data_IF_861239252251
#
_entry.id   IF_861239252251
#
_cell.length_a   1.000
_cell.length_b   1.000
_cell.length_c   1.000
_cell.angle_alpha   90.00
_cell.angle_beta   90.00
_cell.angle_gamma   90.00
#
_symmetry.space_group_name_H-M   'P 1'
#
loop_
_entity.id
_entity.type
_entity.pdbx_description
1 polymer ?
#
# COMPACT_ATOMS: atom_id res chain seq x y z
N UNK A 1 -59.62 -8.19 47.32
CA UNK A 1 -58.52 -8.65 46.83
C UNK A 1 -57.41 -8.76 45.35
N UNK A 2 -58.41 -8.23 44.51
CA UNK A 2 -58.14 -8.55 43.23
C UNK A 2 -56.87 -8.14 42.00
N UNK A 3 -56.42 -6.66 43.22
CA UNK A 3 -55.43 -5.93 41.84
C UNK A 3 -54.18 -5.87 42.30
N UNK A 4 -53.66 -6.58 43.00
CA UNK A 4 -51.88 -7.14 43.17
C UNK A 4 -51.71 -7.48 41.94
N UNK A 5 -52.41 -8.94 41.54
CA UNK A 5 -52.16 -9.73 40.21
C UNK A 5 -51.92 -8.94 39.22
N UNK A 6 -53.09 -8.09 39.15
CA UNK A 6 -53.18 -7.07 37.82
C UNK A 6 -51.98 -5.92 38.13
N UNK A 7 -51.66 -5.59 38.84
CA UNK A 7 -50.48 -4.47 38.89
C UNK A 7 -49.26 -5.21 38.67
N UNK A 8 -48.97 -6.59 39.06
CA UNK A 8 -47.66 -7.62 38.78
C UNK A 8 -47.42 -7.69 37.29
N UNK A 9 -48.50 -8.56 36.88
CA UNK A 9 -48.61 -8.55 35.19
C UNK A 9 -48.94 -7.42 34.37
N UNK A 10 -48.87 -6.27 34.60
CA UNK A 10 -48.65 -5.22 33.73
C UNK A 10 -47.41 -4.38 34.36
N UNK A 11 -46.45 -4.38 35.26
CA UNK A 11 -45.31 -4.40 35.48
C UNK A 11 -44.07 -5.11 34.62
N UNK A 12 -44.47 -6.60 34.65
CA UNK A 12 -43.82 -7.50 33.88
C UNK A 12 -44.17 -7.19 32.51
N UNK A 13 -44.93 -6.80 31.81
CA UNK A 13 -45.00 -6.29 30.25
C UNK A 13 -44.66 -5.35 29.98
N UNK A 14 -44.67 -4.35 30.88
CA UNK A 14 -43.67 -3.12 30.64
C UNK A 14 -42.46 -3.67 30.67
N UNK A 15 -41.87 -4.10 31.52
CA UNK A 15 -40.07 -4.93 31.48
C UNK A 15 -39.52 -5.46 30.50
N UNK A 16 -40.80 -6.53 29.91
CA UNK A 16 -40.62 -7.18 28.80
C UNK A 16 -40.58 -6.19 27.80
N UNK A 17 -41.20 -5.36 27.77
CA UNK A 17 -41.73 -4.41 26.44
C UNK A 17 -40.48 -3.15 26.30
N UNK A 18 -39.75 -3.14 27.83
CA UNK A 18 -38.60 -1.90 27.78
C UNK A 18 -37.46 -3.15 26.94
N UNK A 19 -37.60 -4.10 27.74
CA UNK A 19 -36.22 -4.95 27.49
C UNK A 19 -36.73 -5.45 25.77
N UNK A 20 -37.45 -5.57 25.30
CA UNK A 20 -37.66 -6.09 24.06
C UNK A 20 -37.51 -4.38 22.71
N UNK A 21 -38.23 -2.97 23.41
CA UNK A 21 -37.68 -2.22 22.67
C UNK A 21 -35.85 -1.35 23.17
N UNK A 22 -35.79 -1.77 23.90
CA UNK A 22 -34.19 -2.04 24.07
C UNK A 22 -33.26 -2.97 23.23
N UNK A 23 -33.44 -3.93 22.55
CA UNK A 23 -32.83 -3.97 21.49
C UNK A 23 -32.79 -3.22 20.50
N UNK A 24 -31.88 -2.24 20.31
CA UNK A 24 -31.33 -1.57 19.32
C UNK A 24 -30.61 -2.48 18.43
N UNK A 25 -30.95 -2.91 17.42
CA UNK A 25 -30.49 -3.56 16.24
C UNK A 25 -29.09 -3.09 16.08
N UNK A 26 -27.78 -3.19 16.73
CA UNK A 26 -26.34 -2.74 16.60
C UNK A 26 -26.12 -2.92 15.30
N UNK A 27 -26.23 -2.11 14.13
CA UNK A 27 -25.51 -2.41 12.94
C UNK A 27 -24.13 -2.43 13.17
N UNK A 28 -23.69 -3.68 13.66
CA UNK A 28 -22.20 -3.84 13.50
C UNK A 28 -21.62 -3.87 12.42
N UNK A 29 -20.39 -3.22 12.07
CA UNK A 29 -19.32 -3.40 10.95
C UNK A 29 -19.24 -5.03 10.72
N UNK A 30 -18.82 -6.00 11.97
CA UNK A 30 -18.58 -6.94 11.71
C UNK A 30 -20.07 -8.24 12.27
N UNK A 31 -20.10 -9.05 11.22
CA UNK A 31 -21.07 -9.60 11.93
C UNK A 31 -20.67 -11.02 13.14
N UNK A 32 -21.87 -10.98 13.87
CA UNK A 32 -21.74 -11.85 15.32
C UNK A 32 -20.57 -12.99 15.21
N UNK A 33 -21.10 -13.42 13.56
CA UNK A 33 -19.93 -14.82 13.15
C UNK A 33 -18.29 -14.63 13.07
N UNK A 34 -18.58 -13.63 12.68
CA UNK A 34 -16.82 -12.54 12.01
C UNK A 34 -16.05 -12.68 13.58
N UNK A 35 -17.14 -11.51 14.38
CA UNK A 35 -16.50 -11.42 15.68
C UNK A 35 -16.05 -12.71 16.58
N UNK A 36 -16.76 -13.48 16.51
CA UNK A 36 -16.50 -14.97 17.34
C UNK A 36 -15.12 -15.51 16.35
N UNK A 37 -14.83 -14.90 15.36
CA UNK A 37 -14.02 -16.11 14.73
C UNK A 37 -12.65 -15.69 15.37
N UNK A 38 -12.83 -14.46 14.74
CA UNK A 38 -11.73 -12.89 15.05
C UNK A 38 -11.26 -13.20 16.59
N UNK A 39 -12.06 -13.25 17.36
CA UNK A 39 -11.70 -13.60 18.80
C UNK A 39 -11.24 -14.81 18.99
N UNK A 40 -11.56 -15.93 18.66
CA UNK A 40 -11.06 -17.13 18.90
C UNK A 40 -9.49 -17.42 18.39
N UNK A 41 -9.45 -16.56 17.25
CA UNK A 41 -7.84 -16.51 16.46
C UNK A 41 -7.21 -15.80 17.47
N UNK A 42 -7.63 -14.39 17.86
CA UNK A 42 -6.73 -13.19 18.37
C UNK A 42 -6.30 -14.10 20.23
N UNK A 43 -7.13 -15.34 20.64
CA UNK A 43 -6.87 -15.90 21.83
C UNK A 43 -5.80 -16.56 21.97
N UNK A 44 -4.91 -17.40 20.73
CA UNK A 44 -3.82 -17.51 20.58
C UNK A 44 -2.79 -16.92 19.90
N UNK A 45 -2.88 -15.49 19.50
CA UNK A 45 -1.72 -15.05 19.21
C UNK A 45 -0.90 -14.50 19.90
N UNK A 46 0.02 -13.53 19.78
CA UNK A 46 0.40 -12.92 18.41
C UNK A 46 0.42 -13.18 17.40
N UNK A 47 0.41 -13.22 16.43
CA UNK A 47 1.10 -14.30 14.70
C UNK A 47 1.55 -13.03 14.03
N UNK A 48 2.78 -13.90 13.31
CA UNK A 48 3.20 -13.14 12.29
C UNK A 48 2.39 -13.23 10.88
N UNK A 49 2.22 -11.71 10.45
CA UNK A 49 2.01 -11.79 9.11
C UNK A 49 2.57 -12.58 8.06
N UNK A 50 1.84 -12.59 6.90
CA UNK A 50 2.65 -13.04 5.95
C UNK A 50 1.24 -12.37 4.34
N UNK A 51 1.60 -11.29 4.03
CA UNK A 51 0.83 -10.69 2.82
C UNK A 51 1.87 -10.64 1.47
N UNK A 52 1.21 -11.25 0.73
CA UNK A 52 1.54 -11.27 -0.97
C UNK A 52 0.33 -10.97 -1.78
N UNK A 53 0.82 -10.54 -2.69
CA UNK A 53 0.05 -10.01 -4.22
C UNK A 53 -0.69 -10.82 -4.76
N UNK A 54 -0.49 -11.92 -4.77
CA UNK A 54 -0.80 -12.82 -6.49
C UNK A 54 -1.41 -14.39 -5.68
N UNK A 55 -1.92 -15.50 -6.59
CA UNK A 55 -2.39 -16.42 -6.24
C UNK A 55 -1.00 -17.70 -6.79
N UNK A 56 -0.15 -17.08 -7.63
CA UNK A 56 1.55 -17.44 -8.18
C UNK A 56 2.04 -17.36 -7.17
N UNK A 57 2.05 -16.60 -6.15
CA UNK A 57 2.72 -16.16 -4.91
C UNK A 57 2.52 -17.15 -3.72
N UNK A 58 1.07 -17.04 -3.42
CA UNK A 58 0.26 -17.66 -2.26
C UNK A 58 0.10 -19.11 -2.35
N UNK A 59 -0.08 -19.82 -3.53
CA UNK A 59 -0.38 -21.24 -3.76
C UNK A 59 0.71 -21.70 -3.40
N UNK A 60 2.16 -21.59 -4.09
CA UNK A 60 3.43 -22.19 -3.51
C UNK A 60 3.81 -22.24 -1.93
N UNK A 61 3.38 -20.89 -1.25
CA UNK A 61 3.57 -20.83 0.45
C UNK A 61 2.46 -21.76 0.84
N UNK A 62 1.33 -21.94 0.34
CA UNK A 62 0.31 -22.90 1.13
C UNK A 62 0.71 -23.97 1.06
N UNK A 63 0.90 -24.93 -0.07
CA UNK A 63 1.75 -26.23 0.05
C UNK A 63 2.81 -26.72 0.59
N UNK A 64 3.96 -25.65 0.89
CA UNK A 64 4.95 -25.77 1.18
C UNK A 64 4.87 -26.62 2.37
N UNK A 65 6.24 -27.93 2.18
CA UNK A 65 5.82 -28.68 3.38
C UNK A 65 6.22 -27.86 4.66
N UNK A 66 6.56 -26.67 4.85
CA UNK A 66 7.26 -26.05 6.33
C UNK A 66 5.89 -25.35 6.68
N UNK A 67 5.09 -25.27 6.24
CA UNK A 67 3.49 -24.37 6.18
C UNK A 67 2.59 -25.57 6.52
N UNK A 68 1.78 -25.18 7.80
CA UNK A 68 0.85 -26.14 8.19
C UNK A 68 -0.79 -25.34 8.83
N UNK A 69 -1.67 -25.50 7.83
CA UNK A 69 -3.20 -24.97 8.70
C UNK A 69 -3.12 -25.35 9.82
N UNK A 70 -3.85 -24.36 10.23
CA UNK A 70 -4.57 -24.76 11.80
C UNK A 70 -5.82 -25.93 11.64
N UNK A 71 -5.84 -26.85 12.46
CA UNK A 71 -6.62 -27.91 12.08
C UNK A 71 -7.99 -27.49 12.61
N UNK A 72 -8.07 -26.37 13.63
CA UNK A 72 -9.53 -25.81 13.99
C UNK A 72 -9.86 -25.13 13.90
N UNK A 73 -8.94 -24.01 13.06
CA UNK A 73 -9.53 -22.98 11.92
C UNK A 73 -8.46 -23.07 11.57
N UNK A 74 -8.64 -23.22 10.13
CA UNK A 74 -8.05 -23.10 8.63
C UNK A 74 -7.59 -21.49 8.14
N UNK A 75 -8.93 -20.94 8.23
CA UNK A 75 -9.19 -19.29 7.59
C UNK A 75 -9.90 -18.57 8.34
N UNK A 76 -9.81 -17.44 8.43
CA UNK A 76 -11.24 -16.82 8.51
C UNK A 76 -11.42 -15.95 7.19
N UNK A 77 -12.49 -15.79 6.60
CA UNK A 77 -12.44 -14.78 5.48
C UNK A 77 -13.38 -13.02 6.04
N UNK A 78 -12.70 -12.42 5.91
CA UNK A 78 -13.52 -10.57 6.07
C UNK A 78 -13.24 -9.94 5.14
N UNK A 79 -14.62 -9.29 4.66
CA UNK A 79 -15.06 -8.32 3.50
C UNK A 79 -14.15 -8.63 2.12
N UNK A 80 -14.29 -9.93 1.91
CA UNK A 80 -13.90 -10.73 0.67
C UNK A 80 -12.45 -11.41 1.21
N UNK A 81 -11.55 -10.92 1.75
CA UNK A 81 -10.43 -11.94 1.49
C UNK A 81 -10.05 -12.54 2.81
N UNK A 82 -9.18 -13.59 2.19
CA UNK A 82 -9.09 -14.95 3.09
C UNK A 82 -8.16 -14.59 3.97
N UNK A 83 -7.60 -15.20 5.35
CA UNK A 83 -6.70 -15.00 6.18
C UNK A 83 -6.80 -16.55 6.62
N UNK A 84 -5.88 -17.32 6.35
CA UNK A 84 -4.91 -18.32 5.93
C UNK A 84 -4.15 -18.77 7.68
N UNK A 85 -4.92 -19.41 8.18
CA UNK A 85 -3.95 -19.58 10.03
C UNK A 85 -3.55 -20.64 9.90
N UNK A 86 -2.17 -20.62 10.34
CA UNK A 86 -1.23 -21.76 10.41
C UNK A 86 0.13 -21.48 11.30
N UNK A 87 0.96 -22.50 10.52
CA UNK A 87 2.14 -22.25 11.30
C UNK A 87 3.22 -22.64 10.31
N UNK A 88 4.17 -22.20 10.59
CA UNK A 88 5.31 -22.05 9.87
C UNK A 88 6.55 -22.64 11.05
N UNK A 89 7.35 -23.85 11.04
CA UNK A 89 7.47 -24.57 12.02
C UNK A 89 6.77 -24.34 13.59
N UNK A 90 6.96 -23.96 14.51
CA UNK A 90 6.74 -23.41 15.62
C UNK A 90 5.39 -22.08 15.75
N UNK A 91 6.37 -21.41 14.93
CA UNK A 91 5.77 -19.64 14.91
C UNK A 91 4.15 -19.92 13.88
N UNK A 92 3.26 -18.99 14.87
CA UNK A 92 2.35 -18.92 14.30
C UNK A 92 1.98 -17.99 13.19
N UNK A 93 1.05 -17.92 12.41
CA UNK A 93 1.29 -17.31 10.92
C UNK A 93 0.08 -16.94 10.73
N UNK A 94 -0.63 -15.70 9.84
CA UNK A 94 -1.62 -15.51 9.66
C UNK A 94 -1.36 -14.88 8.26
N UNK A 95 -1.30 -15.90 6.64
CA UNK A 95 -1.14 -15.65 5.28
C UNK A 95 -2.40 -15.00 4.73
N UNK A 96 -2.30 -13.85 3.71
CA UNK A 96 -3.37 -13.23 3.16
C UNK A 96 -2.77 -12.52 1.67
N UNK A 97 -3.30 -13.39 0.84
CA UNK A 97 -3.49 -12.61 -0.60
C UNK A 97 -4.25 -10.90 -0.53
N UNK A 98 -3.35 -9.87 -0.98
CA UNK A 98 -3.61 -8.41 -1.33
C UNK A 98 -4.39 -8.45 -2.05
N UNK A 99 -3.96 -9.21 -3.22
CA UNK A 99 -4.55 -8.97 -4.66
C UNK A 99 -3.34 -7.33 -5.06
N UNK A 100 -3.29 -7.15 -6.62
CA UNK A 100 -2.43 -6.22 -7.28
C UNK A 100 -2.93 -5.06 -6.53
N UNK A 101 -1.86 -4.30 -6.42
CA UNK A 101 -1.45 -2.32 -6.52
C UNK A 101 -1.68 -2.12 -5.08
N UNK A 102 -1.43 -0.89 -4.95
CA UNK A 102 -1.93 -0.55 -3.36
C UNK A 102 -3.02 -0.04 -2.72
N UNK A 103 -4.21 0.32 -3.38
CA UNK A 103 -5.30 0.43 -2.72
C UNK A 103 -5.60 -1.08 -1.98
N UNK A 104 -5.73 -2.31 -2.68
CA UNK A 104 -5.49 -3.63 -2.32
C UNK A 104 -4.96 -4.02 -1.16
N UNK A 105 -3.51 -3.99 -1.33
CA UNK A 105 -2.50 -3.76 -0.26
C UNK A 105 -3.05 -3.21 0.78
N UNK A 106 -3.39 -1.85 0.63
CA UNK A 106 -3.27 -1.16 2.09
C UNK A 106 -4.89 -1.63 2.93
N UNK A 107 -5.84 -2.17 2.13
CA UNK A 107 -7.17 -2.64 3.13
C UNK A 107 -7.03 -3.90 3.35
N UNK A 108 -6.24 -4.94 2.82
CA UNK A 108 -5.45 -5.86 3.35
C UNK A 108 -4.88 -5.74 4.57
N UNK A 109 -4.28 -5.35 4.81
CA UNK A 109 -3.10 -4.59 5.59
C UNK A 109 -4.17 -4.05 6.53
N UNK A 110 -4.97 -3.45 6.48
CA UNK A 110 -5.79 -2.19 7.63
C UNK A 110 -6.53 -3.13 7.99
N UNK A 111 -6.87 -4.40 7.32
CA UNK A 111 -8.10 -5.37 7.64
C UNK A 111 -7.18 -6.30 8.70
N UNK A 112 -5.87 -6.85 8.61
CA UNK A 112 -5.13 -7.41 8.89
C UNK A 112 -4.43 -7.15 10.44
N UNK A 113 -4.64 -5.81 10.53
CA UNK A 113 -3.57 -5.44 11.50
C UNK A 113 -4.77 -4.98 12.47
N UNK A 114 -5.90 -4.16 11.92
CA UNK A 114 -6.91 -3.62 12.98
C UNK A 114 -8.21 -4.74 13.77
N UNK A 115 -7.99 -5.99 12.67
CA UNK A 115 -8.65 -7.39 13.32
C UNK A 115 -8.06 -8.40 14.52
N UNK A 116 -6.85 -8.74 13.82
CA UNK A 116 -5.66 -9.73 14.50
C UNK A 116 -4.67 -9.12 15.24
N UNK A 117 -4.27 -10.22 16.12
CA UNK A 117 -3.31 -9.65 17.32
C UNK A 117 -1.53 -9.81 16.02
N UNK A 118 -1.25 -9.24 15.52
CA UNK A 118 -0.19 -9.55 14.98
C UNK A 118 1.07 -8.48 15.50
N UNK A 119 2.08 -9.30 15.26
CA UNK A 119 3.59 -8.60 15.98
C UNK A 119 4.69 -8.22 15.18
N UNK A 120 4.51 -8.92 13.85
CA UNK A 120 5.45 -8.92 12.81
C UNK A 120 5.07 -9.19 11.35
N UNK A 121 4.99 -7.70 10.26
CA UNK A 121 4.29 -7.99 8.73
C UNK A 121 5.69 -9.09 7.97
N UNK A 122 5.41 -9.91 6.98
CA UNK A 122 6.45 -10.05 6.07
C UNK A 122 5.71 -9.33 4.37
N UNK A 123 6.19 -9.19 3.85
CA UNK A 123 5.81 -9.09 2.32
C UNK A 123 7.07 -9.53 1.29
N UNK A 124 6.54 -10.76 0.66
CA UNK A 124 7.30 -11.14 -0.28
C UNK A 124 6.56 -10.94 -1.52
N UNK A 125 7.23 -11.05 -2.69
CA UNK A 125 7.10 -10.80 -4.29
C UNK A 125 7.78 -10.82 -4.85
N UNK A 126 7.52 -10.25 -6.70
CA UNK A 126 8.31 -9.78 -7.64
C UNK A 126 8.62 -8.26 -7.62
N UNK A 127 9.84 -7.92 -7.50
CA UNK A 127 9.87 -6.59 -7.82
C UNK A 127 10.99 -6.08 -9.08
N UNK A 128 10.65 -4.85 -9.87
CA UNK A 128 11.65 -4.53 -10.86
C UNK A 128 13.06 -4.02 -10.16
N UNK A 129 14.58 -3.95 -10.94
CA UNK A 129 15.74 -3.77 -10.61
C UNK A 129 15.68 -2.00 -10.71
N UNK A 130 15.66 -1.43 -10.17
CA UNK A 130 16.24 0.07 -10.58
C UNK A 130 18.06 0.05 -9.80
N UNK A 131 18.67 -0.51 -9.67
CA UNK A 131 20.00 -0.53 -8.96
C UNK A 131 20.81 -1.41 -10.30
N UNK A 132 21.44 -0.95 -10.75
CA UNK A 132 22.40 -1.86 -12.14
C UNK A 132 23.60 -2.70 -11.57
N UNK A 133 23.50 -2.60 -10.14
CA UNK A 133 24.50 -3.31 -9.73
C UNK A 133 23.75 -4.82 -9.29
N UNK A 134 22.68 -4.52 -8.87
CA UNK A 134 21.85 -5.75 -8.86
C UNK A 134 21.86 -6.84 -9.86
N UNK A 135 21.27 -8.21 -10.09
CA UNK A 135 20.82 -8.70 -10.63
C UNK A 135 19.50 -9.83 -10.69
N UNK A 136 19.32 -10.19 -12.23
CA UNK A 136 17.84 -10.90 -12.07
C UNK A 136 17.92 -12.42 -11.03
N UNK A 137 17.38 -12.30 -10.56
CA UNK A 137 16.99 -13.35 -8.82
C UNK A 137 17.56 -13.31 -7.94
N UNK A 138 18.29 -11.44 -7.58
CA UNK A 138 18.15 -11.48 -6.52
C UNK A 138 17.45 -11.13 -5.47
N UNK A 139 17.75 -11.49 -3.91
CA UNK A 139 16.23 -11.14 -2.87
C UNK A 139 16.75 -9.98 -2.31
N UNK A 140 15.94 -8.90 -2.49
CA UNK A 140 16.52 -7.59 -1.65
C UNK A 140 16.00 -7.35 -0.40
N UNK A 141 16.50 -6.74 0.26
CA UNK A 141 15.55 -6.54 1.99
C UNK A 141 16.13 -4.83 2.53
N UNK A 142 14.95 -3.97 1.49
CA UNK A 142 14.93 -2.53 1.85
C UNK A 142 14.71 -2.50 2.95
N UNK A 143 15.23 -1.74 3.66
CA UNK A 143 15.36 -0.44 5.11
C UNK A 143 14.37 0.28 5.38
N UNK A 144 14.17 0.98 3.83
CA UNK A 144 13.17 2.08 3.74
C UNK A 144 11.86 1.97 2.69
N UNK A 145 10.56 2.00 2.15
CA UNK A 145 9.67 2.28 1.94
C UNK A 145 9.17 3.87 1.38
N UNK A 146 9.05 4.04 0.32
CA UNK A 146 8.21 4.83 -0.12
C UNK A 146 7.46 4.86 -1.15
N UNK A 147 5.55 5.53 -1.24
CA UNK A 147 5.14 5.64 -2.17
C UNK A 147 5.60 6.80 -3.47
N UNK A 148 5.85 6.36 -4.39
CA UNK A 148 6.55 6.93 -5.39
C UNK A 148 5.87 7.19 -6.70
N UNK A 149 4.39 7.26 -6.49
CA UNK A 149 3.56 7.15 -7.05
C UNK A 149 2.29 8.71 -6.63
N UNK A 150 2.25 9.37 -5.33
CA UNK A 150 1.79 10.52 -5.15
C UNK A 150 2.31 11.58 -5.28
N UNK A 151 2.32 12.30 -6.53
CA UNK A 151 2.88 13.94 -6.89
C UNK A 151 1.97 14.50 -6.39
N UNK A 152 2.78 16.02 -6.66
CA UNK A 152 1.53 17.64 -7.05
C UNK A 152 2.28 17.54 -8.25
N UNK A 153 1.63 17.90 -9.02
CA UNK A 153 1.60 18.46 -10.50
C UNK A 153 1.72 19.75 -10.42
N UNK A 154 3.16 20.34 -10.85
CA UNK A 154 3.30 21.65 -10.73
C UNK A 154 2.59 22.68 -12.22
N UNK A 155 2.13 23.44 -11.60
CA UNK A 155 1.13 24.33 -12.65
C UNK A 155 2.54 24.57 -14.38
N UNK A 156 1.58 24.73 -15.43
CA UNK A 156 2.44 25.12 -16.49
C UNK A 156 2.76 26.50 -16.93
N UNK A 157 4.55 26.59 -16.95
CA UNK A 157 4.85 28.01 -16.94
C UNK A 157 5.55 28.18 -15.73
N UNK A 158 4.98 27.51 -14.55
CA UNK A 158 6.44 27.87 -13.37
C UNK A 158 6.95 26.84 -13.43
N UNK A 159 8.40 27.25 -12.82
CA UNK A 159 10.01 26.83 -12.53
C UNK A 159 9.79 26.35 -11.16
N UNK A 160 10.94 25.29 -11.24
CA UNK A 160 11.31 24.76 -9.99
C UNK A 160 11.10 25.47 -8.39
N UNK A 161 11.57 26.68 -8.66
CA UNK A 161 11.16 27.58 -7.66
C UNK A 161 10.08 28.64 -7.41
N UNK A 162 9.21 28.18 -8.21
CA UNK A 162 7.77 28.54 -7.84
C UNK A 162 6.66 27.75 -6.71
N UNK A 163 6.10 28.29 -6.34
CA UNK A 163 4.97 27.85 -5.11
C UNK A 163 4.49 26.66 -5.84
N UNK A 164 4.43 25.50 -4.97
CA UNK A 164 3.57 24.43 -5.92
C UNK A 164 1.66 24.77 -5.13
N UNK A 165 0.69 24.30 -5.78
CA UNK A 165 -0.60 24.43 -5.30
C UNK A 165 -1.06 23.72 -3.65
N UNK A 166 -1.14 25.07 -3.09
CA UNK A 166 -1.33 24.56 -1.65
C UNK A 166 -0.43 24.20 -0.34
N UNK A 167 1.00 24.81 -0.96
CA UNK A 167 2.56 24.65 -0.76
C UNK A 167 2.04 25.79 0.97
N UNK A 168 2.19 26.78 0.60
CA UNK A 168 1.96 27.72 2.20
C UNK A 168 0.63 27.11 3.06
N UNK A 169 -0.18 26.55 2.38
CA UNK A 169 -1.18 25.53 3.64
C UNK A 169 -0.39 24.70 3.94
N UNK A 170 0.64 24.07 3.60
CA UNK A 170 1.44 22.86 4.01
C UNK A 170 0.87 21.51 4.23
N UNK A 171 -0.08 21.36 2.77
CA UNK A 171 -0.51 20.04 1.92
C UNK A 171 0.39 19.58 0.78
N UNK A 172 1.25 20.83 0.54
CA UNK A 172 2.59 20.25 -0.36
C UNK A 172 3.66 20.23 -0.06
N UNK A 173 4.32 19.74 -0.25
CA UNK A 173 5.44 19.89 -0.02
C UNK A 173 7.14 19.78 -1.22
N UNK A 174 8.27 20.72 -1.30
CA UNK A 174 8.97 20.59 -2.61
C UNK A 174 10.95 19.94 -1.95
N UNK A 175 10.47 19.15 -0.82
CA UNK A 175 11.90 18.94 0.03
C UNK A 175 12.22 17.56 -0.81
N UNK A 176 11.15 16.68 -1.01
CA UNK A 176 12.05 15.22 -1.53
C UNK A 176 12.61 15.27 -3.28
N UNK A 177 12.14 16.65 -3.78
CA UNK A 177 12.45 17.09 -5.33
C UNK A 177 11.48 16.45 -6.51
N UNK A 178 11.77 17.18 -7.66
CA UNK A 178 10.99 16.66 -9.04
C UNK A 178 11.08 16.01 -9.87
N UNK A 179 10.80 15.41 -10.98
CA UNK A 179 11.00 14.95 -12.27
C UNK A 179 10.15 15.71 -13.39
N UNK A 180 11.03 16.51 -14.35
CA UNK A 180 10.86 17.11 -15.37
C UNK A 180 10.18 16.34 -16.24
N UNK A 181 8.99 15.93 -16.51
CA UNK A 181 8.38 15.85 -17.68
C UNK A 181 8.48 16.34 -19.16
N UNK A 182 8.85 17.33 -18.63
CA UNK A 182 8.87 18.27 -19.87
C UNK A 182 10.59 18.30 -20.58
N UNK A 183 11.30 17.48 -20.05
CA UNK A 183 12.35 17.18 -20.46
C UNK A 183 12.28 16.36 -21.57
N UNK A 184 11.75 15.34 -21.37
CA UNK A 184 11.02 14.07 -21.90
C UNK A 184 10.60 14.27 -23.50
N UNK A 185 11.00 14.42 -24.32
CA UNK A 185 10.16 14.67 -26.07
C UNK A 185 11.03 14.08 -26.77
N UNK A 186 10.04 13.45 -27.98
CA UNK A 186 10.80 12.19 -28.45
C UNK A 186 11.68 13.42 -29.75
N UNK A 187 11.16 14.66 -30.19
CA UNK A 187 11.25 15.51 -31.52
C UNK A 187 12.65 16.68 -31.00
N UNK A 188 14.23 16.05 -30.88
CA UNK A 188 14.91 16.68 -30.88
C UNK A 188 15.64 16.88 -32.21
N UNK A 189 15.08 16.99 -33.38
CA UNK A 189 15.53 16.91 -34.66
C UNK A 189 16.13 18.62 -35.32
N UNK A 190 16.37 19.42 -34.09
CA UNK A 190 17.01 20.71 -34.94
C UNK A 190 18.25 20.98 -33.81
N UNK A 191 19.38 21.38 -34.93
CA UNK A 191 20.45 21.82 -34.79
C UNK A 191 21.06 22.97 -34.05
N UNK A 192 19.69 23.78 -32.66
CA UNK A 192 20.20 24.01 -31.79
C UNK A 192 20.22 23.61 -30.61
N UNK A 193 21.69 22.95 -30.12
CA UNK A 193 21.99 22.43 -29.11
C UNK A 193 21.92 22.98 -27.76
N UNK A 194 21.49 24.23 -27.38
CA UNK A 194 21.22 24.97 -26.56
C UNK A 194 19.98 25.53 -26.21
N UNK A 195 19.00 25.35 -26.99
CA UNK A 195 17.72 25.96 -26.76
C UNK A 195 16.88 25.01 -26.05
N UNK A 196 16.92 25.16 -24.28
CA UNK A 196 15.95 24.44 -23.54
C UNK A 196 14.68 25.01 -23.46
N UNK A 197 14.07 25.79 -24.53
CA UNK A 197 12.78 26.59 -24.60
C UNK A 197 11.54 25.24 -24.72
N UNK A 198 11.81 24.46 -25.58
CA UNK A 198 10.60 23.07 -25.88
C UNK A 198 10.72 22.72 -24.68
N UNK A 199 9.60 23.41 -23.72
CA UNK A 199 9.01 22.98 -22.81
C UNK A 199 7.73 22.26 -23.19
N UNK A 200 7.71 21.29 -23.17
CA UNK A 200 6.17 20.49 -23.12
C UNK A 200 5.14 20.76 -21.64
N UNK A 201 3.89 20.77 -22.49
CA UNK A 201 3.01 21.49 -21.27
C UNK A 201 2.56 20.86 -20.08
N UNK A 202 3.64 19.41 -19.77
CA UNK A 202 3.57 18.49 -18.82
C UNK A 202 4.51 19.13 -17.15
N UNK A 203 5.58 19.68 -17.77
CA UNK A 203 6.00 20.41 -16.94
C UNK A 203 6.70 19.60 -15.68
N UNK A 204 6.64 20.07 -14.72
CA UNK A 204 6.99 19.58 -13.25
C UNK A 204 6.39 18.16 -12.77
N UNK A 205 6.50 17.20 -12.26
CA UNK A 205 5.87 15.98 -10.98
C UNK A 205 6.60 16.31 -9.38
N UNK A 206 6.29 16.45 -8.64
CA UNK A 206 6.70 16.62 -7.53
C UNK A 206 6.25 15.86 -5.97
N UNK A 207 7.46 14.84 -5.68
CA UNK A 207 7.01 13.98 -5.01
C UNK A 207 6.42 14.31 -3.32
N UNK A 208 5.54 14.19 -2.93
CA UNK A 208 4.85 14.00 -1.69
C UNK A 208 5.01 13.03 -1.15
N UNK A 209 4.91 13.36 0.54
CA UNK A 209 4.66 12.26 1.68
C UNK A 209 3.36 12.20 1.57
N UNK A 210 2.93 10.71 2.19
CA UNK A 210 1.76 10.25 2.66
C UNK A 210 1.52 11.04 4.18
N UNK A 211 0.16 11.67 4.24
CA UNK A 211 -0.43 11.95 5.25
C UNK A 211 -1.02 10.64 5.76
N UNK A 212 -0.15 10.40 7.38
CA UNK A 212 -0.92 9.23 8.23
C UNK A 212 -1.51 9.35 9.03
N UNK A 213 -2.34 8.42 9.78
CA UNK A 213 -2.95 8.36 10.76
C UNK A 213 -3.14 6.94 11.68
N UNK A 214 -1.87 7.09 12.68
CA UNK A 214 -1.75 6.06 13.67
C UNK A 214 -2.88 5.97 14.85
N UNK A 215 -2.84 4.56 15.07
CA UNK A 215 -3.88 4.10 16.24
C UNK A 215 -4.30 4.94 17.55
N UNK A 216 -3.18 5.44 18.25
CA UNK A 216 -3.12 6.77 19.09
C UNK A 216 -3.77 7.96 18.75
N UNK A 217 -4.43 8.22 17.31
CA UNK A 217 -4.74 9.39 16.72
C UNK A 217 -3.80 10.18 16.52
N UNK A 218 -2.42 10.25 16.44
CA UNK A 218 -1.63 10.67 16.05
C UNK A 218 -1.50 11.01 14.57
N UNK A 219 -1.29 12.39 14.21
CA UNK A 219 -1.22 12.34 12.26
C UNK A 219 0.33 12.50 12.28
N UNK A 220 0.89 12.18 11.18
CA UNK A 220 2.57 12.01 10.72
C UNK A 220 2.40 12.60 9.51
N UNK A 221 3.50 12.76 8.76
CA UNK A 221 3.73 13.08 7.34
C UNK A 221 4.67 12.04 6.99
N UNK A 222 4.64 10.79 6.41
CA UNK A 222 6.05 10.26 6.16
C UNK A 222 6.21 9.68 4.53
N UNK A 223 7.12 10.16 3.82
CA UNK A 223 7.88 9.25 3.38
C UNK A 223 8.09 8.30 2.63
N UNK A 224 9.32 8.26 3.61
CA UNK A 224 10.07 7.10 3.87
C UNK A 224 9.81 6.07 5.65
N UNK A 225 8.89 4.93 5.19
CA UNK A 225 8.41 3.87 6.16
C UNK A 225 9.61 3.02 6.60
N UNK A 226 10.24 3.32 8.12
CA UNK A 226 11.67 2.71 8.18
C UNK A 226 10.82 0.98 8.70
N UNK A 227 11.72 0.36 8.27
CA UNK A 227 12.03 -0.74 9.33
C UNK A 227 12.66 -0.70 10.26
N UNK A 228 12.10 -0.99 11.27
CA UNK A 228 12.71 -1.11 12.74
C UNK A 228 14.08 -1.86 12.39
N UNK A 229 15.60 -0.86 13.36
CA UNK A 229 16.76 -1.65 12.97
C UNK A 229 16.95 -2.97 13.41
N UNK A 230 16.43 -3.14 14.33
CA UNK A 230 16.64 -4.40 15.16
C UNK A 230 16.25 -5.80 13.95
N UNK A 231 14.87 -5.63 13.16
CA UNK A 231 14.35 -6.24 12.45
C UNK A 231 15.60 -6.35 11.37
N UNK A 232 15.73 -5.38 10.74
CA UNK A 232 16.57 -5.09 9.33
C UNK A 232 17.83 -5.57 9.58
N UNK A 233 18.79 -5.40 11.39
CA UNK A 233 19.99 -6.09 11.27
C UNK A 233 20.05 -7.28 11.07
N UNK A 234 19.17 -8.09 11.59
CA UNK A 234 18.67 -9.53 11.75
C UNK A 234 18.41 -10.18 10.53
N UNK A 235 17.52 -9.27 9.37
CA UNK A 235 17.20 -10.25 8.57
C UNK A 235 18.30 -9.74 7.68
N UNK A 236 19.38 -8.85 7.98
CA UNK A 236 20.93 -8.97 7.17
C UNK A 236 21.86 -10.03 7.15
N UNK A 237 21.16 -10.93 7.90
CA UNK A 237 21.76 -12.26 8.62
C UNK A 237 21.36 -13.02 7.34
N UNK A 238 20.60 -12.91 6.59
CA UNK A 238 19.94 -13.89 5.39
C UNK A 238 21.08 -13.71 4.29
N UNK A 239 22.07 -12.81 4.24
CA UNK A 239 22.93 -12.80 3.21
C UNK A 239 23.76 -14.18 2.86
N UNK A 240 23.77 -15.08 4.09
CA UNK A 240 24.45 -16.50 3.98
C UNK A 240 23.87 -17.58 3.44
N UNK A 241 22.81 -16.95 2.98
CA UNK A 241 21.27 -17.97 2.56
C UNK A 241 21.79 -18.42 1.39
N UNK A 242 21.95 -19.57 0.80
CA UNK A 242 22.05 -20.00 -0.67
C UNK A 242 20.95 -19.83 -1.14
N UNK A 243 20.82 -19.11 -2.53
CA UNK A 243 19.56 -19.43 -3.35
C UNK A 243 19.74 -19.91 -4.53
N UNK A 244 18.60 -20.92 -4.69
CA UNK A 244 18.33 -21.89 -5.94
C UNK A 244 18.57 -20.68 -7.72
N UNK A 245 19.72 -21.17 -8.40
CA UNK A 245 19.49 -20.72 -9.53
C UNK A 245 19.13 -21.19 -10.95
N UNK A 246 18.70 -22.27 -10.57
CA UNK A 246 18.24 -23.03 -12.02
C UNK A 246 17.32 -23.71 -11.36
N UNK A 247 15.74 -24.03 -12.33
CA UNK A 247 15.11 -24.90 -12.15
C UNK A 247 14.92 -25.91 -13.23
N UNK A 248 14.21 -27.60 -12.68
CA UNK A 248 14.20 -28.34 -13.92
C UNK A 248 12.87 -28.88 -14.21
N UNK A 249 12.40 -27.87 -15.18
CA UNK A 249 10.57 -28.90 -15.98
C UNK A 249 10.78 -30.25 -16.88
N UNK A 250 9.71 -30.41 -17.38
CA UNK A 250 10.01 -31.98 -18.07
C UNK A 250 10.38 -31.45 -19.60
N UNK A 251 10.33 -30.02 -19.53
CA UNK A 251 10.62 -30.06 -21.17
C UNK A 251 12.34 -29.10 -20.86
N UNK A 252 12.68 -28.92 -19.57
CA UNK A 252 14.37 -28.96 -19.58
C UNK A 252 14.81 -28.22 -17.72
N UNK A 253 16.09 -27.76 -18.04
CA UNK A 253 16.55 -27.06 -17.01
C UNK A 253 17.13 -25.68 -17.51
N UNK A 254 16.19 -24.74 -16.83
CA UNK A 254 16.89 -22.98 -16.83
C UNK A 254 17.25 -22.56 -15.86
N UNK A 255 18.41 -21.57 -15.84
CA UNK A 255 19.34 -21.12 -15.15
C UNK A 255 19.56 -19.39 -15.15
N UNK A 256 19.17 -19.31 -13.98
CA UNK A 256 19.51 -17.54 -14.29
C UNK A 256 21.22 -16.99 -14.52
N UNK A 257 21.95 -16.19 -15.06
CA UNK A 257 23.09 -16.05 -15.84
C UNK A 257 23.65 -15.98 -14.73
N UNK A 258 23.32 -15.51 -13.42
CA UNK A 258 24.04 -15.49 -12.25
C UNK A 258 23.61 -15.79 -10.83
N UNK A 259 24.30 -16.33 -10.12
CA UNK A 259 23.99 -17.03 -8.97
C UNK A 259 22.98 -15.81 -8.13
N UNK A 260 22.30 -16.30 -8.01
CA UNK A 260 21.50 -14.90 -6.78
C UNK A 260 21.91 -15.29 -5.47
N UNK A 261 21.57 -13.44 -5.00
CA UNK A 261 21.53 -13.74 -3.38
C UNK A 261 20.53 -13.34 -2.95
N UNK A 262 20.88 -13.28 -1.46
CA UNK A 262 19.84 -12.12 -0.63
C UNK A 262 21.06 -11.26 -0.39
N UNK A 263 20.86 -10.00 -0.46
CA UNK A 263 21.12 -8.50 -0.38
C UNK A 263 20.14 -7.16 0.59
N UNK A 264 20.48 -6.99 1.59
CA UNK A 264 20.29 -5.34 2.19
C UNK A 264 20.69 -4.27 1.16
N UNK A 265 19.60 -3.67 1.17
CA UNK A 265 19.60 -2.02 0.37
C UNK A 265 18.64 -1.38 1.22
N UNK A 266 19.72 -0.15 0.59
CA UNK A 266 19.00 1.19 1.76
C UNK A 266 17.35 1.45 1.00
N UNK A 267 16.41 1.10 0.46
CA UNK A 267 15.37 1.60 -0.21
C UNK A 267 14.90 1.04 -1.23
N UNK A 268 13.23 0.57 -1.23
CA UNK A 268 12.18 -0.15 -2.06
C UNK A 268 11.69 1.02 -2.41
N UNK A 269 10.64 1.13 -3.24
CA UNK A 269 9.90 1.77 -3.72
C UNK A 269 8.12 1.44 -4.25
N UNK A 270 7.13 1.76 -4.35
CA UNK A 270 6.06 1.51 -4.43
C UNK A 270 5.18 2.30 -5.28
N UNK A 271 4.46 2.31 -6.26
CA UNK A 271 3.50 2.99 -6.99
C UNK A 271 2.27 2.11 -7.79
N UNK A 272 1.04 2.69 -7.93
CA UNK A 272 0.10 1.87 -8.90
C UNK A 272 0.43 1.67 -10.70
N UNK A 273 2.04 1.62 -10.44
CA UNK A 273 2.54 1.45 -12.36
C UNK A 273 3.33 0.02 -11.97
N UNK A 274 3.42 -0.47 -12.86
CA UNK A 274 4.15 -1.49 -13.64
C UNK A 274 5.16 -0.72 -13.84
N UNK A 275 6.65 -0.90 -13.45
CA UNK A 275 7.49 -0.34 -13.87
C UNK A 275 8.67 -0.78 -15.23
N UNK A 276 8.12 -0.54 -16.44
CA UNK A 276 9.31 -1.03 -17.34
C UNK A 276 9.85 0.01 -18.23
N UNK A 277 9.96 0.64 -17.92
CA UNK A 277 11.47 1.83 -17.93
C UNK A 277 12.78 2.04 -17.49
N UNK A 278 13.66 1.94 -17.98
CA UNK A 278 14.92 2.37 -17.85
C UNK A 278 14.90 3.11 -17.36
N UNK A 279 15.15 4.52 -18.39
CA UNK A 279 15.21 6.01 -17.70
C UNK A 279 14.28 6.53 -17.05
N UNK A 280 13.06 6.15 -16.29
CA UNK A 280 12.33 5.71 -14.97
C UNK A 280 13.02 5.02 -13.68
N UNK A 281 13.55 4.11 -14.22
CA UNK A 281 14.69 3.10 -12.82
C UNK A 281 15.70 3.87 -12.53
N UNK A 282 16.45 4.41 -13.42
CA UNK A 282 17.55 5.10 -13.40
C UNK A 282 17.21 6.50 -12.33
N UNK A 283 16.19 6.98 -13.31
CA UNK A 283 15.59 8.42 -12.29
C UNK A 283 15.59 8.05 -10.67
N UNK A 284 14.93 6.99 -10.50
CA UNK A 284 14.26 6.06 -8.88
C UNK A 284 15.53 6.21 -8.12
N UNK A 285 16.46 5.72 -8.80
CA UNK A 285 17.88 5.31 -8.34
C UNK A 285 18.93 5.91 -7.63
N UNK A 286 18.99 6.91 -9.17
CA UNK A 286 19.81 8.24 -8.68
C UNK A 286 19.08 9.64 -8.12
N UNK A 287 18.05 9.40 -7.98
CA UNK A 287 17.20 10.47 -7.18
C UNK A 287 17.52 9.66 -5.96
N UNK A 288 16.36 8.59 -5.52
CA UNK A 288 15.75 8.48 -4.41
C UNK A 288 16.87 7.11 -3.83
N UNK A 289 18.18 6.63 -4.14
CA UNK A 289 19.01 5.57 -4.12
C UNK A 289 17.98 3.94 -4.10
N UNK A 290 16.69 4.36 -4.68
CA UNK A 290 15.74 2.79 -4.84
C UNK A 290 16.54 1.90 -5.70
N UNK A 291 16.25 0.52 -4.79
CA UNK A 291 16.61 -0.62 -5.54
C UNK A 291 16.19 -1.69 -6.28
N UNK A 292 14.88 -1.60 -5.36
CA UNK A 292 13.73 -2.54 -5.93
C UNK A 292 12.48 -2.15 -6.38
N UNK A 293 11.18 -1.66 -7.26
CA UNK A 293 10.41 -0.95 -7.29
C UNK A 293 9.11 -1.86 -7.66
N UNK A 294 7.93 -2.14 -6.62
CA UNK A 294 6.62 -2.71 -6.85
C UNK A 294 5.47 -2.13 -6.74
N UNK A 295 4.27 -2.42 -6.21
CA UNK A 295 2.99 -2.06 -6.62
C UNK A 295 2.29 -2.22 -5.06
N UNK A 296 3.08 -3.18 -4.50
CA UNK A 296 2.30 -3.21 -3.13
C UNK A 296 3.22 -2.91 -1.88
N UNK A 297 4.27 -3.17 -1.80
CA UNK A 297 5.35 -2.98 -0.58
C UNK A 297 5.39 -1.83 0.98
N UNK A 298 4.99 -0.50 -0.16
CA UNK A 298 5.12 0.64 0.89
C UNK A 298 3.46 0.71 1.08
N UNK A 299 2.54 0.56 0.56
CA UNK A 299 1.08 0.25 1.44
C UNK A 299 1.30 -0.49 2.26
N UNK A 300 1.88 -2.01 2.10
CA UNK A 300 1.82 -2.36 3.65
C UNK A 300 2.89 -2.09 4.45
N UNK A 301 4.14 -1.30 4.09
CA UNK A 301 4.98 -0.73 5.05
C UNK A 301 3.92 0.49 5.73
N UNK A 302 3.09 0.99 5.30
CA UNK A 302 2.63 2.23 5.76
C UNK A 302 1.17 1.67 6.72
N UNK A 303 0.18 0.87 6.06
CA UNK A 303 -0.89 0.18 6.82
C UNK A 303 -0.18 -0.75 8.35
N UNK A 304 0.79 -1.39 8.14
CA UNK A 304 1.87 -1.84 9.30
C UNK A 304 2.15 -0.36 10.14
N UNK A 305 2.77 0.64 9.77
CA UNK A 305 3.13 1.91 10.72
C UNK A 305 2.57 2.67 11.50
N UNK A 306 1.00 2.60 10.52
CA UNK A 306 0.08 3.40 11.61
C UNK A 306 -0.39 2.33 12.55
N UNK A 307 0.02 1.26 12.41
CA UNK A 307 -0.83 0.23 13.71
C UNK A 307 0.65 0.32 14.65
N UNK A 308 1.55 0.54 14.53
CA UNK A 308 3.20 0.46 14.91
C UNK A 308 3.53 -1.17 14.78
N UNK A 309 2.89 -1.67 14.07
CA UNK A 309 3.36 -3.30 13.42
C UNK A 309 5.19 -3.42 12.59
N UNK A 310 6.03 -3.89 13.10
CA UNK A 310 7.27 -3.88 12.36
C UNK A 310 6.91 -4.73 10.55
N UNK A 311 7.59 -4.36 9.53
CA UNK A 311 7.39 -4.60 8.58
C UNK A 311 9.17 -4.96 7.82
N UNK A 312 8.62 -5.67 7.37
CA UNK A 312 10.00 -6.50 6.25
C UNK A 312 9.64 -6.63 4.77
N UNK A 313 10.22 -6.57 3.82
CA UNK A 313 10.13 -6.60 2.42
C UNK A 313 11.07 -7.70 2.04
N UNK A 314 10.54 -8.65 1.20
CA UNK A 314 11.75 -9.86 0.43
C UNK A 314 11.46 -9.73 -0.65
N UNK A 315 12.18 -8.58 -1.87
CA UNK A 315 11.64 -8.64 -3.30
C UNK A 315 12.44 -9.40 -3.84
N UNK A 316 12.56 -10.39 -4.94
CA UNK A 316 13.27 -10.99 -5.86
C UNK A 316 13.01 -10.08 -7.28
N UNK A 317 14.26 -10.29 -7.70
CA UNK A 317 14.36 -8.96 -9.04
C UNK A 317 14.17 -9.89 -9.97
N UNK A 318 12.88 -9.75 -10.97
CA UNK A 318 12.21 -10.28 -11.73
C UNK A 318 12.89 -10.12 -13.74
N UNK A 319 13.89 -8.48 -13.17
CA UNK A 319 14.43 -8.21 -14.76
C UNK A 319 16.13 -7.28 -14.41
N UNK A 320 16.68 -7.15 -15.55
CA UNK A 320 18.34 -6.75 -14.91
C UNK A 320 17.81 -5.29 -14.92
N UNK A 321 18.99 -5.02 -14.04
CA UNK A 321 18.72 -3.48 -14.03
C UNK A 321 19.29 -2.84 -15.07
N UNK A 322 18.57 -0.95 -15.03
CA UNK A 322 18.58 -0.21 -16.00
C UNK A 322 20.61 0.16 -16.54
N UNK A 323 20.81 -0.32 -17.89
CA UNK A 323 21.95 0.24 -17.83
C UNK A 323 22.76 1.80 -17.21
N UNK A 324 24.05 2.23 -16.88
CA UNK A 324 23.84 3.26 -16.22
C UNK A 324 23.94 4.31 -17.62
N UNK A 325 22.96 5.06 -17.28
CA UNK A 325 22.84 6.32 -18.61
C UNK A 325 24.10 7.46 -18.52
N UNK A 326 24.32 7.24 -19.71
CA UNK A 326 25.76 8.12 -20.44
C UNK A 326 25.11 9.89 -20.02
N UNK A 327 23.72 10.02 -20.19
CA UNK A 327 23.51 11.12 -19.88
C UNK A 327 22.58 11.60 -19.12
N UNK A 328 22.24 12.06 -17.92
CA UNK A 328 20.86 12.63 -17.01
C UNK A 328 21.92 14.00 -17.09
N UNK A 329 20.88 15.24 -17.58
CA UNK A 329 20.98 16.60 -17.22
C UNK A 329 20.75 16.76 -16.07
N UNK A 330 21.39 17.43 -15.00
CA UNK A 330 21.10 17.52 -13.62
C UNK A 330 19.74 17.95 -12.84
N UNK A 331 19.38 17.12 -12.80
CA UNK A 331 18.06 17.50 -12.17
C UNK A 331 18.54 18.18 -10.45
N UNK A 332 19.12 18.80 -10.38
CA UNK A 332 19.04 20.15 -9.12
C UNK A 332 18.54 19.56 -8.13
N UNK A 333 18.72 19.20 -6.91
CA UNK A 333 18.05 18.49 -5.43
C UNK A 333 18.55 20.25 -5.06
N UNK A 334 17.97 21.11 -4.47
CA UNK A 334 18.10 21.53 -2.64
C UNK A 334 19.38 20.35 -1.92
N UNK A 335 20.59 21.01 -1.73
CA UNK A 335 21.26 19.95 -0.92
C UNK A 335 20.98 20.20 0.39
N UNK A 336 19.96 19.28 1.15
CA UNK A 336 19.90 19.18 2.67
C UNK A 336 18.86 18.05 2.89
N UNK A 337 19.75 16.79 3.43
CA UNK A 337 18.57 16.44 3.92
C UNK A 337 18.21 16.68 5.40
N UNK A 338 16.76 16.34 5.80
CA UNK A 338 16.27 16.51 7.29
C UNK A 338 16.75 16.01 7.90
N UNK A 339 17.50 16.03 8.58
CA UNK A 339 17.68 15.07 10.23
C UNK A 339 17.31 15.86 10.84
N UNK A 340 16.09 14.85 10.99
CA UNK A 340 15.16 14.17 12.59
C UNK A 340 16.21 13.16 13.32
N UNK A 341 17.31 14.04 14.54
CA UNK A 341 17.73 12.91 15.64
C UNK A 341 16.58 13.37 16.57
N UNK A 342 15.92 12.33 17.30
CA UNK A 342 15.14 12.06 18.17
C UNK A 342 15.99 13.17 19.13
N UNK A 343 14.71 14.29 19.99
CA UNK A 343 15.56 14.83 21.22
C UNK A 343 15.70 13.87 22.18
N UNK A 344 16.66 14.23 23.09
CA UNK A 344 17.27 13.33 24.21
C UNK A 344 16.49 13.95 25.74
N UNK A 345 16.23 12.96 26.37
CA UNK A 345 15.05 13.29 27.75
C UNK A 345 16.03 14.27 28.56
N UNK A 346 15.99 15.27 29.12
CA UNK A 346 16.25 16.30 29.86
C UNK A 346 15.44 16.36 30.70
N UNK A 347 15.85 16.07 32.51
CA UNK A 347 14.79 15.97 33.46
C UNK A 347 13.42 16.82 33.62
N UNK A 348 12.34 16.29 34.12
CA UNK A 348 11.15 17.29 34.41
C UNK A 348 11.46 17.45 35.69
N UNK A 349 10.57 18.84 36.12
CA UNK A 349 10.37 19.45 37.62
C UNK A 349 9.18 19.42 37.49
N UNK A 350 8.22 19.19 38.25
CA UNK A 350 7.33 19.51 38.01
C UNK A 350 6.17 20.40 38.50
N UNK A 351 5.26 20.80 37.83
CA UNK A 351 4.47 21.98 37.69
C UNK A 351 3.72 22.45 39.24
N UNK A 352 3.86 23.04 39.93
CA UNK A 352 3.17 23.98 40.61
C UNK A 352 1.98 25.37 40.07
N UNK A 353 0.63 25.20 40.41
CA UNK A 353 -0.46 26.47 40.40
C UNK A 353 -0.54 26.45 39.11
N UNK A 354 -1.69 26.61 38.91
CA UNK A 354 -2.80 26.85 37.72
C UNK A 354 -2.78 28.19 37.56
N UNK A 355 -3.08 29.16 36.66
CA UNK A 355 -3.49 30.29 36.59
C UNK A 355 -4.77 30.24 35.98
N UNK A 356 -5.64 32.09 36.57
CA UNK A 356 -6.75 32.29 36.54
C UNK A 356 -7.50 32.08 34.96
N UNK A 357 -8.59 32.36 34.71
CA UNK A 357 -9.36 32.44 33.79
C UNK A 357 -9.44 34.01 32.87
N UNK A 358 -9.23 34.15 31.30
CA UNK A 358 -9.26 35.36 31.18
C UNK A 358 -10.69 35.85 30.96
N UNK A 359 -10.81 37.38 31.30
CA UNK A 359 -12.08 38.64 30.72
C UNK A 359 -12.36 37.98 29.88
N UNK A 360 -14.00 38.68 29.18
CA UNK A 360 -14.22 38.39 27.80
C UNK A 360 -14.11 39.48 27.18
N UNK A 361 -13.06 39.24 25.91
CA UNK A 361 -12.78 40.33 24.58
C UNK A 361 -13.66 40.76 23.88
N UNK A 362 -13.85 42.26 23.48
CA UNK A 362 -14.75 43.06 23.03
C UNK A 362 -13.87 42.68 21.50
N UNK A 363 -15.04 42.76 20.17
CA UNK A 363 -14.24 42.35 18.69
C UNK A 363 -13.14 43.78 18.38
N UNK A 364 -12.65 43.49 17.37
CA UNK A 364 -11.82 44.63 16.73
C UNK A 364 -12.43 45.20 15.51
N UNK A 365 -12.25 46.47 15.59
CA UNK A 365 -12.67 47.32 14.73
C UNK A 365 -12.29 46.98 13.42
N UNK A 366 -12.89 47.21 11.87
CA UNK A 366 -12.39 47.11 10.93
C UNK A 366 -11.03 48.34 10.26
N UNK A 367 -10.41 47.97 9.64
CA UNK A 367 -9.44 49.05 8.65
C UNK A 367 -10.81 49.52 7.41
N UNK A 368 -10.28 50.53 6.91
CA UNK A 368 -11.26 51.60 5.78
C UNK A 368 -10.91 50.51 4.66
N UNK A 369 -11.96 50.63 3.63
CA UNK A 369 -11.93 50.86 2.17
C UNK A 369 -12.85 51.84 1.69
N UNK A 370 -11.97 51.87 0.36
CA UNK A 370 -12.83 53.51 0.02
C UNK A 370 -14.47 52.87 -0.87
N UNK A 371 -14.93 54.10 -0.71
CA UNK A 371 -16.43 53.65 -1.48
C UNK A 371 -16.82 53.37 -3.26
N UNK A 372 -17.66 52.19 -3.20
CA UNK A 372 -17.60 51.88 -4.34
C UNK A 372 -18.87 52.06 -4.98
N UNK A 373 -19.18 53.28 -5.50
CA UNK A 373 -20.28 53.93 -6.42
C UNK A 373 -20.82 52.81 -7.21
N UNK A 374 -22.43 52.78 -7.32
CA UNK A 374 -22.99 51.80 -8.36
C UNK A 374 -23.03 52.46 -10.00
N UNK A 375 -22.30 51.51 -10.73
CA UNK A 375 -22.53 51.83 -12.42
C UNK A 375 -24.31 51.83 -12.47
N UNK A 376 -24.64 52.41 -13.13
CA UNK A 376 -26.02 52.42 -13.67
C UNK A 376 -26.15 51.04 -14.90
N UNK A 377 -27.72 50.75 -15.24
CA UNK A 377 -28.13 49.83 -15.79
C UNK A 377 -27.64 49.77 -17.32
N UNK A 378 -27.35 49.44 -18.09
CA UNK A 378 -27.35 49.43 -19.31
C UNK A 378 -27.43 47.87 -19.94
N UNK A 379 -28.00 47.65 -21.64
CA UNK A 379 -29.05 46.69 -21.59
C UNK A 379 -28.30 45.54 -22.10
N UNK A 380 -29.69 44.47 -21.69
CA UNK A 380 -28.94 42.98 -21.73
C UNK A 380 -29.44 42.27 -23.42
N UNK A 381 -28.37 41.65 -24.05
CA UNK A 381 -28.10 41.20 -25.07
C UNK A 381 -29.41 40.37 -24.85
N UNK A 382 -30.24 40.14 -25.80
CA UNK A 382 -31.06 39.10 -26.21
C UNK A 382 -31.26 37.69 -26.21
N UNK A 383 -31.89 36.81 -25.43
CA UNK A 383 -31.96 35.54 -24.92
C UNK A 383 -32.90 35.16 -26.27
N UNK A 384 -32.48 34.09 -26.87
CA UNK A 384 -33.54 33.16 -27.98
C UNK A 384 -34.72 32.55 -27.54
N UNK A 385 -35.75 32.93 -27.79
CA UNK A 385 -36.92 32.14 -27.09
C UNK A 385 -36.87 30.81 -26.96
N UNK A 386 -37.97 30.09 -25.77
CA UNK A 386 -37.64 29.12 -25.60
C UNK A 386 -38.40 27.91 -26.84
N UNK A 387 -38.18 26.66 -26.72
CA UNK A 387 -38.58 25.92 -27.78
C UNK A 387 -39.75 25.32 -27.10
N UNK A 388 -41.16 25.04 -27.79
CA UNK A 388 -42.13 24.38 -26.89
C UNK A 388 -42.10 22.91 -26.38
N UNK A 389 -42.25 22.64 -25.65
CA UNK A 389 -42.31 21.29 -24.60
C UNK A 389 -42.94 19.88 -25.48
N UNK A 390 -42.24 19.17 -26.05
CA UNK A 390 -43.06 18.05 -26.46
C UNK A 390 -42.47 17.08 -25.33
N UNK A 391 -43.68 16.19 -25.22
CA UNK A 391 -43.31 14.86 -24.38
C UNK A 391 -42.64 13.73 -24.61
N UNK A 392 -41.92 13.50 -24.50
CA UNK A 392 -41.20 12.27 -24.38
C UNK A 392 -40.19 11.91 -23.27
N UNK A 393 -40.66 10.28 -22.86
CA UNK A 393 -40.05 10.08 -21.78
C UNK A 393 -38.97 9.42 -21.01
N UNK A 394 -38.35 9.75 -19.78
CA UNK A 394 -37.46 9.53 -19.19
C UNK A 394 -36.46 8.28 -19.21
N UNK A 395 -35.26 8.67 -19.69
CA UNK A 395 -34.74 7.45 -19.55
C UNK A 395 -34.65 6.59 -18.30
N UNK A 396 -34.82 5.26 -18.23
CA UNK A 396 -35.30 3.95 -17.41
C UNK A 396 -34.41 3.67 -16.63
N UNK A 397 -33.97 4.20 -15.29
CA UNK A 397 -32.72 3.16 -14.43
C UNK A 397 -32.85 1.89 -14.16
N UNK A 398 -32.52 1.07 -14.79
CA UNK A 398 -32.76 -0.44 -14.40
C UNK A 398 -32.74 -0.65 -12.86
N UNK A 399 -33.57 -1.38 -12.42
CA UNK A 399 -33.61 -1.68 -11.18
C UNK A 399 -32.59 -2.97 -10.88
N UNK A 400 -32.34 -2.85 -8.72
CA UNK A 400 -31.21 -3.50 -8.27
C UNK A 400 -31.36 -4.64 -8.33
N UNK A 401 -30.50 -5.61 -8.77
CA UNK A 401 -30.72 -6.93 -8.93
C UNK A 401 -30.81 -7.87 -7.46
N UNK A 402 -31.81 -8.92 -7.74
CA UNK A 402 -32.13 -9.93 -6.68
C UNK A 402 -30.92 -10.70 -5.97
N UNK A 403 -31.41 -10.85 -4.96
CA UNK A 403 -30.11 -11.89 -3.72
C UNK A 403 -29.59 -12.95 -4.44
N UNK A 404 -29.26 -13.87 -5.36
CA UNK A 404 -28.53 -15.15 -5.55
C UNK A 404 -29.43 -16.72 -4.78
N UNK A 405 -30.31 -17.15 -5.24
CA UNK A 405 -30.97 -18.54 -4.58
C UNK A 405 -29.70 -19.14 -4.49
N UNK A 406 -29.40 -20.42 -3.76
CA UNK A 406 -28.46 -21.64 -3.62
C UNK A 406 -29.49 -22.26 -3.90
N UNK A 407 -28.73 -23.43 -4.87
CA UNK A 407 -28.91 -24.94 -4.80
C UNK A 407 -27.49 -25.39 -5.18
N UNK A 408 -27.00 -26.82 -4.52
CA UNK A 408 -25.90 -27.53 -4.67
C UNK A 408 -25.31 -28.39 -5.49
N UNK A 409 -24.87 -29.10 -5.42
CA UNK A 409 -23.14 -28.81 -6.38
C UNK A 409 -23.41 -29.98 -7.67
N UNK A 410 -22.73 -29.23 -8.76
CA UNK A 410 -21.97 -30.29 -9.73
C UNK A 410 -20.87 -29.92 -10.40
N UNK A 411 -20.17 -30.70 -10.82
CA UNK A 411 -18.62 -30.81 -11.51
C UNK A 411 -18.65 -29.78 -12.15
N UNK A 412 -16.87 -29.38 -12.54
CA UNK A 412 -16.17 -29.08 -13.25
C UNK A 412 -15.90 -27.73 -14.04
N UNK A 413 -14.81 -27.03 -14.27
CA UNK A 413 -14.71 -25.95 -14.97
C UNK A 413 -14.70 -24.07 -14.34
N UNK A 414 -14.08 -24.21 -13.24
CA UNK A 414 -13.97 -22.47 -12.95
C UNK A 414 -13.82 -21.61 -13.92
N UNK A 415 -14.10 -21.05 -14.87
CA UNK A 415 -13.92 -20.17 -15.59
C UNK A 415 -13.81 -18.81 -14.76
N UNK A 416 -12.96 -18.15 -14.55
CA UNK A 416 -12.30 -16.88 -13.90
C UNK A 416 -12.75 -15.87 -14.63
N UNK A 417 -14.09 -14.87 -13.76
CA UNK A 417 -13.92 -14.07 -14.52
C UNK A 417 -13.40 -13.07 -14.02
N UNK A 418 -11.84 -12.54 -14.19
CA UNK A 418 -11.02 -11.55 -14.38
C UNK A 418 -9.71 -11.39 -15.88
N UNK A 419 -9.86 -10.49 -16.78
CA UNK A 419 -9.24 -10.72 -17.65
C UNK A 419 -7.32 -11.06 -17.07
N UNK A 420 -6.89 -12.23 -17.84
CA UNK A 420 -5.61 -12.18 -17.70
C UNK A 420 -4.74 -11.20 -18.32
N UNK A 421 -4.73 -10.45 -17.38
CA UNK A 421 -3.72 -9.23 -17.81
C UNK A 421 -1.58 -9.62 -18.19
N UNK A 422 -2.17 -10.41 -19.15
CA UNK A 422 -0.64 -10.77 -19.95
C UNK A 422 -1.22 -11.13 -20.87
N UNK A 423 -1.95 -10.12 -22.12
CA UNK A 423 -1.83 -10.21 -23.43
C UNK A 423 -1.37 -10.00 -24.49
N UNK A 424 0.23 -10.13 -24.68
CA UNK A 424 0.53 -9.43 -26.18
C UNK A 424 0.33 -9.55 -27.49
N UNK A 425 -0.10 -9.10 -28.66
CA UNK A 425 -0.46 -9.13 -29.56
C UNK A 425 -0.53 -10.50 -30.00
N UNK A 426 -1.28 -11.00 -31.13
CA UNK A 426 -1.70 -12.24 -31.30
C UNK A 426 -0.79 -12.01 -32.42
N UNK A 427 -0.04 -13.57 -33.12
CA UNK A 427 -0.30 -14.01 -34.08
C UNK A 427 -0.96 -14.74 -34.09
N UNK A 428 -1.97 -15.64 -35.19
CA UNK A 428 -2.69 -15.93 -35.24
C UNK A 428 -1.85 -17.69 -35.49
N UNK A 429 -2.35 -18.58 -34.01
CA UNK A 429 -1.19 -19.84 -34.12
C UNK A 429 -0.02 -19.18 -33.34
N UNK A 430 0.10 -20.27 -32.39
CA UNK A 430 1.22 -20.26 -31.59
C UNK A 430 2.16 -21.31 -31.92
N UNK A 431 3.22 -20.84 -32.42
CA UNK A 431 4.30 -21.46 -32.89
C UNK A 431 4.96 -22.66 -31.53
N UNK A 432 5.72 -23.35 -31.35
CA UNK A 432 6.20 -23.86 -30.47
C UNK A 432 7.23 -22.64 -29.67
N UNK A 433 8.06 -22.09 -30.09
CA UNK A 433 8.68 -21.10 -29.88
C UNK A 433 7.97 -20.31 -28.74
N UNK A 434 6.61 -19.74 -29.13
CA UNK A 434 6.32 -18.87 -27.75
C UNK A 434 5.49 -19.48 -26.83
N UNK A 435 5.07 -20.92 -26.73
CA UNK A 435 4.69 -21.56 -26.16
C UNK A 435 6.11 -22.34 -24.63
N UNK A 436 7.25 -22.18 -25.76
CA UNK A 436 8.01 -22.43 -24.79
C UNK A 436 8.97 -21.24 -23.93
N UNK A 437 8.80 -20.25 -24.82
CA UNK A 437 9.43 -18.81 -23.95
C UNK A 437 8.23 -18.46 -22.67
N UNK A 438 6.88 -18.91 -23.06
CA UNK A 438 5.87 -18.41 -21.91
C UNK A 438 6.26 -19.45 -20.78
N UNK A 439 6.50 -20.39 -21.08
CA UNK A 439 6.79 -21.71 -20.14
C UNK A 439 7.94 -21.72 -19.52
N UNK A 440 9.48 -21.03 -19.93
CA UNK A 440 10.41 -20.56 -19.23
C UNK A 440 10.43 -19.27 -18.50
N UNK A 441 9.69 -18.46 -18.74
CA UNK A 441 9.12 -17.50 -18.05
C UNK A 441 8.35 -17.39 -16.88
N UNK A 442 7.47 -18.54 -16.57
CA UNK A 442 6.81 -18.92 -15.70
C UNK A 442 7.54 -19.49 -14.88
N UNK A 443 8.66 -20.86 -15.64
CA UNK A 443 9.39 -21.24 -14.60
C UNK A 443 10.37 -20.65 -13.85
N UNK A 444 10.95 -19.53 -14.53
CA UNK A 444 11.86 -18.68 -13.74
C UNK A 444 10.90 -17.95 -12.50
N UNK A 445 9.62 -16.88 -13.06
CA UNK A 445 8.89 -16.50 -11.82
C UNK A 445 8.96 -18.03 -10.67
N UNK A 446 8.46 -18.98 -11.16
CA UNK A 446 8.48 -20.18 -9.99
C UNK A 446 9.51 -19.94 -9.17
N UNK A 447 10.70 -20.03 -9.51
CA UNK A 447 12.11 -20.59 -9.18
C UNK A 447 12.49 -19.25 -7.83
N UNK A 448 12.06 -17.81 -8.46
CA UNK A 448 12.34 -16.28 -7.75
C UNK A 448 10.78 -16.64 -6.23
N UNK A 449 9.66 -16.79 -6.48
CA UNK A 449 8.67 -17.09 -5.30
C UNK A 449 9.30 -18.32 -4.35
N UNK A 450 10.37 -19.52 -5.13
CA UNK A 450 10.56 -20.38 -4.53
C UNK A 450 11.79 -20.32 -2.89
N UNK A 451 12.57 -19.38 -4.13
CA UNK A 451 13.65 -18.29 -2.79
C UNK A 451 13.06 -17.42 -2.19
N UNK A 452 12.18 -16.33 -2.39
CA UNK A 452 11.48 -15.97 -1.43
C UNK A 452 10.86 -16.37 -0.37
N UNK A 453 9.91 -17.43 -0.20
CA UNK A 453 9.84 -18.79 0.36
C UNK A 453 11.07 -18.87 1.34
N UNK A 454 12.23 -19.56 0.68
CA UNK A 454 13.03 -20.03 1.34
C UNK A 454 13.54 -18.94 2.26
N UNK A 455 13.73 -17.89 1.90
CA UNK A 455 14.45 -16.69 2.93
C UNK A 455 13.39 -16.45 3.94
N UNK A 456 11.89 -16.37 3.55
CA UNK A 456 10.89 -15.68 4.34
C UNK A 456 11.05 -17.30 5.66
N UNK A 457 11.33 -18.01 5.41
CA UNK A 457 11.06 -19.83 6.12
C UNK A 457 12.60 -19.37 7.13
N UNK A 458 13.14 -19.30 6.29
CA UNK A 458 14.50 -19.18 7.10
C UNK A 458 14.30 -18.10 8.14
N UNK A 459 14.31 -16.50 7.95
CA UNK A 459 13.88 -16.06 8.68
C UNK A 459 12.96 -15.91 10.15
N UNK A 460 11.90 -16.75 9.89
CA UNK A 460 10.93 -17.05 10.84
C UNK A 460 11.38 -17.82 11.76
N UNK A 461 11.80 -18.88 11.28
CA UNK A 461 12.20 -20.33 12.06
C UNK A 461 13.81 -19.92 12.84
N UNK A 462 14.46 -19.73 12.18
CA UNK A 462 15.82 -19.45 13.00
C UNK A 462 16.49 -18.25 13.52
N UNK A 463 15.97 -16.98 12.28
CA UNK A 463 16.47 -15.57 12.99
C UNK A 463 15.39 -14.67 13.96
N UNK A 464 14.35 -15.14 13.93
CA UNK A 464 13.55 -14.58 14.39
C UNK A 464 12.82 -15.09 16.05
N UNK A 465 13.72 -15.85 16.80
CA UNK A 465 13.96 -16.39 18.13
C UNK A 465 14.14 -15.32 19.18
N UNK A 466 14.61 -14.35 18.98
CA UNK A 466 14.86 -13.26 19.69
C UNK A 466 14.06 -11.81 19.88
N UNK A 467 13.04 -12.27 18.48
CA UNK A 467 11.82 -10.71 18.29
C UNK A 467 11.02 -11.07 19.02
N UNK A 468 10.71 -10.70 20.40
CA UNK A 468 9.63 -10.27 21.33
C UNK A 468 9.25 -11.30 22.00
N UNK A 469 9.17 -11.35 23.61
CA UNK A 469 9.52 -11.18 24.72
C UNK A 469 8.76 -9.51 25.19
N UNK A 470 9.77 -9.26 25.25
CA UNK A 470 9.67 -7.74 26.14
C UNK A 470 9.63 -5.98 25.34
N UNK A 471 9.52 -6.00 24.04
CA UNK A 471 9.03 -4.69 23.89
C UNK A 471 7.44 -4.53 24.19
N UNK A 472 7.43 -4.13 25.34
CA UNK A 472 6.30 -3.42 25.79
C UNK A 472 6.60 -2.24 25.48
N UNK A 473 5.34 -1.56 24.70
CA UNK A 473 5.42 -0.55 24.14
C UNK A 473 5.12 0.04 25.68
N UNK A 474 6.12 0.83 25.95
CA UNK A 474 5.82 2.28 27.30
C UNK A 474 5.12 3.13 26.41
N UNK A 475 4.01 3.69 26.66
CA UNK A 475 3.54 4.94 26.65
C UNK A 475 4.43 5.60 27.59
N UNK A 476 5.07 6.90 27.17
CA UNK A 476 5.15 7.92 27.76
C UNK A 476 5.45 8.98 27.01
#
# INVERSE_FOLDING_TARGET
MGGLPVIIKVALLIVFTVVCCNFETSEAALSQYDYKMIHKVNKHGPYIGLLVSKDSELQPFLKSPSFHLNSKISHVVLSGRRFYIGYLGNKKMIVAMTGMGMMNAAITTQILCGNFKIKLVFHYGLASNADPKRNMGDILIPQYWAHTGYWNWQKYGYGPDDELAFEKEGYYTRDYGYLKFADYYTNKTGEKDNDYSYVNYLNNIWYQPEETFHVDETKDSVFWVPTPYTYYETAKKLEVVPLAGCTCTKEGTYCLPKTPKVVAVERGSSASMYTDNYAYKNFLNSKFHVSSCDMEGAAIALGCHEHYIPFLGFKALYDEGAPPNPAQPPSSSPSTPPTSSPPSPSPSTPPTSSPPSPPPSTPPTSPDYPPLYPPTPSPSPAYPPPYPLTSSPSPDYPPPYPPASHPSPSSSSSHSLYPSFISFSSPSTPTDDVSVAAEEKSSMYGLLIENCIKVTTEFVTKYNHHMSDDVCISSS
#
